data_IF_070864546325
#
_entry.id   IF_070864546325
#
_cell.length_a   1.000
_cell.length_b   1.000
_cell.length_c   1.000
_cell.angle_alpha   90.00
_cell.angle_beta   90.00
_cell.angle_gamma   90.00
#
_symmetry.space_group_name_H-M   'P 1'
#
loop_
_entity.id
_entity.type
_entity.pdbx_description
1 polymer ?
#
# COMPACT_ATOMS: atom_id res chain seq x y z
N UNK A 1 -20.06 -18.35 -22.50
CA UNK A 1 -19.18 -17.44 -22.74
C UNK A 1 -19.46 -16.01 -22.42
N UNK A 2 -18.72 -15.58 -21.55
CA UNK A 2 -18.88 -14.43 -20.97
C UNK A 2 -18.71 -13.25 -22.38
N UNK A 3 -20.03 -12.15 -21.95
CA UNK A 3 -19.91 -11.02 -22.90
C UNK A 3 -18.99 -10.03 -23.08
N UNK A 4 -18.88 -9.90 -24.08
CA UNK A 4 -17.34 -8.66 -24.16
C UNK A 4 -18.11 -7.36 -24.18
N UNK A 5 -17.80 -6.86 -23.07
CA UNK A 5 -18.04 -5.52 -22.59
C UNK A 5 -17.07 -4.54 -23.59
N UNK A 6 -15.69 -4.73 -23.93
CA UNK A 6 -14.65 -3.69 -24.60
C UNK A 6 -13.82 -4.94 -25.55
N UNK A 7 -13.46 -4.80 -26.47
CA UNK A 7 -12.44 -5.65 -27.04
C UNK A 7 -12.23 -4.87 -28.50
N UNK A 8 -10.57 -5.25 -28.55
CA UNK A 8 -9.58 -4.07 -29.53
C UNK A 8 -9.51 -5.78 -30.41
N UNK A 9 -9.53 -5.04 -31.99
CA UNK A 9 -9.41 -5.76 -33.10
C UNK A 9 -7.93 -5.54 -33.60
N UNK A 10 -7.48 -6.85 -33.99
CA UNK A 10 -5.59 -6.28 -34.66
C UNK A 10 -5.91 -7.60 -35.65
N UNK A 11 -5.00 -7.68 -36.93
CA UNK A 11 -4.67 -8.05 -37.39
C UNK A 11 -3.19 -8.86 -37.36
N UNK A 12 -2.48 -8.51 -36.49
CA UNK A 12 -1.27 -8.86 -35.60
C UNK A 12 -1.45 -9.59 -34.74
N UNK A 13 -1.37 -10.90 -34.81
CA UNK A 13 -1.10 -11.86 -34.12
C UNK A 13 -0.33 -11.41 -32.36
N UNK A 14 0.30 -10.94 -32.35
CA UNK A 14 1.46 -10.17 -31.70
C UNK A 14 0.89 -8.82 -30.76
N UNK A 15 -0.01 -7.80 -31.59
CA UNK A 15 -0.08 -6.88 -30.61
C UNK A 15 -1.60 -7.14 -29.34
N UNK A 16 -0.25 -6.33 -28.29
CA UNK A 16 -0.84 -6.63 -27.04
C UNK A 16 -2.27 -5.83 -27.24
N UNK A 17 -3.85 -6.14 -27.43
CA UNK A 17 -5.34 -6.35 -26.72
C UNK A 17 -5.34 -6.29 -26.20
N UNK A 18 -6.36 -5.57 -25.70
CA UNK A 18 -7.55 -5.41 -24.46
C UNK A 18 -9.04 -5.96 -24.33
N UNK A 19 -9.09 -6.60 -23.82
CA UNK A 19 -10.55 -7.17 -24.18
C UNK A 19 -11.20 -7.49 -22.29
N UNK A 20 -12.61 -6.42 -22.66
CA UNK A 20 -13.06 -6.47 -21.20
C UNK A 20 -14.39 -7.41 -21.16
N UNK A 21 -14.35 -7.89 -20.64
CA UNK A 21 -15.42 -9.12 -19.80
C UNK A 21 -16.31 -8.92 -18.87
N UNK A 22 -17.51 -10.16 -18.50
CA UNK A 22 -17.74 -9.86 -17.02
C UNK A 22 -17.15 -10.92 -15.59
N UNK A 23 -16.07 -11.18 -16.65
CA UNK A 23 -15.60 -12.35 -15.96
C UNK A 23 -14.05 -11.94 -15.58
N UNK A 24 -13.59 -11.09 -16.84
CA UNK A 24 -12.20 -10.57 -16.37
C UNK A 24 -12.04 -9.76 -17.43
N UNK A 25 -10.38 -9.17 -16.90
CA UNK A 25 -9.65 -8.13 -17.95
C UNK A 25 -8.42 -9.21 -18.51
N UNK A 26 -8.61 -8.91 -19.60
CA UNK A 26 -7.52 -9.37 -20.68
C UNK A 26 -6.57 -8.87 -21.21
N UNK A 27 -5.47 -8.79 -20.72
CA UNK A 27 -4.27 -7.20 -21.61
C UNK A 27 -3.24 -8.10 -22.26
N UNK A 28 -2.88 -8.36 -23.23
CA UNK A 28 -1.99 -9.11 -23.86
C UNK A 28 -2.32 -10.85 -23.37
N UNK A 29 -1.18 -11.49 -22.84
CA UNK A 29 -1.25 -12.13 -22.79
C UNK A 29 -1.99 -12.80 -21.30
N UNK A 30 -2.53 -11.44 -19.96
CA UNK A 30 -2.15 -11.86 -19.06
C UNK A 30 -3.99 -11.55 -18.83
N UNK A 31 -4.56 -12.68 -18.42
CA UNK A 31 -6.17 -12.29 -17.43
C UNK A 31 -6.17 -11.89 -16.58
N UNK A 32 -6.84 -10.79 -15.65
CA UNK A 32 -6.72 -10.66 -14.62
C UNK A 32 -8.54 -10.71 -13.93
N UNK A 33 -8.48 -11.41 -12.88
CA UNK A 33 -10.55 -11.89 -12.95
C UNK A 33 -10.57 -10.45 -12.23
N UNK A 34 -11.90 -9.95 -12.64
CA UNK A 34 -12.61 -8.80 -11.90
C UNK A 34 -12.50 -9.07 -10.93
N UNK A 35 -12.68 -9.88 -9.87
CA UNK A 35 -12.87 -9.63 -8.09
C UNK A 35 -11.16 -10.22 -7.57
N UNK A 36 -10.49 -9.63 -8.97
CA UNK A 36 -9.44 -8.86 -8.03
C UNK A 36 -8.87 -7.16 -8.14
N UNK A 37 -9.85 -6.84 -9.17
CA UNK A 37 -10.34 -5.55 -9.63
C UNK A 37 -10.99 -4.57 -8.31
N UNK A 38 -10.35 -3.65 -7.87
CA UNK A 38 -10.94 -2.91 -6.79
C UNK A 38 -11.85 -2.10 -7.36
N UNK A 39 -12.81 -2.80 -7.92
CA UNK A 39 -14.75 -2.34 -8.57
C UNK A 39 -14.97 -0.97 -7.58
N UNK A 40 -15.59 -1.07 -6.67
CA UNK A 40 -15.88 -0.65 -5.20
C UNK A 40 -15.30 1.28 -5.74
N UNK A 41 -14.01 0.79 -5.40
CA UNK A 41 -12.89 2.57 -5.59
C UNK A 41 -13.35 3.06 -7.11
N UNK A 42 -12.96 2.00 -8.56
CA UNK A 42 -13.43 2.26 -9.37
C UNK A 42 -14.97 2.95 -10.13
N UNK A 43 -15.72 2.32 -9.18
CA UNK A 43 -17.34 2.39 -9.34
C UNK A 43 -17.34 3.86 -8.57
N UNK A 44 -17.06 4.29 -7.40
CA UNK A 44 -17.16 5.47 -6.67
C UNK A 44 -16.58 6.83 -7.47
N UNK A 45 -15.40 6.42 -7.94
CA UNK A 45 -14.80 7.55 -9.04
C UNK A 45 -15.53 7.87 -10.01
N UNK A 46 -16.25 6.63 -10.72
CA UNK A 46 -16.96 6.85 -12.12
C UNK A 46 -17.92 7.26 -12.17
N UNK A 47 -19.02 6.87 -10.82
CA UNK A 47 -20.22 7.83 -10.29
C UNK A 47 -20.07 9.42 -9.76
N UNK A 48 -18.85 9.71 -9.65
CA UNK A 48 -18.28 11.41 -9.33
C UNK A 48 -18.17 12.18 -10.74
N UNK A 49 -18.00 11.24 -12.30
CA UNK A 49 -17.34 11.61 -13.17
C UNK A 49 -16.08 11.66 -12.95
N UNK A 50 -15.09 10.80 -12.38
CA UNK A 50 -14.07 10.59 -12.66
C UNK A 50 -13.31 9.57 -12.86
N UNK A 51 -11.88 9.27 -12.98
CA UNK A 51 -11.52 8.31 -13.08
C UNK A 51 -9.70 8.14 -11.99
N UNK A 52 -9.77 6.97 -11.27
CA UNK A 52 -9.13 6.64 -10.11
C UNK A 52 -7.69 6.47 -11.17
N UNK A 53 -6.97 7.18 -10.50
CA UNK A 53 -5.45 6.54 -11.00
C UNK A 53 -4.49 6.76 -9.93
N UNK A 54 -2.93 6.43 -9.95
CA UNK A 54 -1.64 5.72 -8.87
C UNK A 54 -2.13 6.55 -7.85
N UNK A 55 -1.79 6.19 -6.57
CA UNK A 55 -1.85 6.39 -5.60
C UNK A 55 -3.18 7.92 -5.37
N UNK A 56 -4.31 7.48 -5.61
CA UNK A 56 -5.78 7.87 -5.13
C UNK A 56 -5.92 9.34 -6.33
N UNK A 57 -5.03 9.32 -7.35
CA UNK A 57 -5.38 10.67 -8.13
C UNK A 57 -6.14 10.07 -8.80
N UNK A 58 -7.30 11.44 -9.34
CA UNK A 58 -8.35 11.30 -10.43
C UNK A 58 -7.99 12.47 -11.29
N UNK A 59 -8.76 11.95 -12.56
CA UNK A 59 -8.98 12.92 -13.90
C UNK A 59 -10.17 12.66 -14.31
N UNK A 60 -11.09 13.78 -14.69
CA UNK A 60 -12.40 13.78 -14.73
C UNK A 60 -12.73 13.08 -15.98
N UNK A 61 -13.52 12.20 -16.62
CA UNK A 61 -13.72 11.53 -17.28
C UNK A 61 -14.16 11.70 -18.56
N UNK A 62 -14.34 12.97 -18.78
CA UNK A 62 -14.05 13.95 -19.87
C UNK A 62 -13.01 14.21 -20.67
N UNK A 63 -12.07 14.23 -19.70
CA UNK A 63 -10.67 14.42 -20.44
C UNK A 63 -9.54 12.96 -20.82
N UNK A 64 -10.30 12.14 -20.52
CA UNK A 64 -9.85 10.66 -21.46
C UNK A 64 -9.73 10.90 -22.47
N UNK A 65 -9.04 10.72 -23.41
CA UNK A 65 -9.07 10.73 -24.69
C UNK A 65 -9.73 9.42 -25.58
N UNK A 66 -10.63 10.06 -26.57
CA UNK A 66 -11.56 9.06 -27.09
C UNK A 66 -10.71 7.63 -28.14
N UNK A 67 -9.53 7.91 -28.55
CA UNK A 67 -8.22 7.60 -29.49
C UNK A 67 -7.37 6.75 -28.17
N UNK A 68 -6.53 6.36 -28.18
CA UNK A 68 -5.07 6.17 -27.90
C UNK A 68 -5.08 6.35 -26.26
N UNK A 69 -4.92 5.53 -25.08
CA UNK A 69 -4.56 6.20 -23.97
C UNK A 69 -4.30 5.15 -22.89
N UNK A 70 -4.06 5.97 -21.91
CA UNK A 70 -3.44 5.03 -20.51
C UNK A 70 -4.68 4.98 -19.82
N UNK A 71 -5.16 4.17 -19.50
CA UNK A 71 -6.53 3.75 -18.59
C UNK A 71 -6.00 3.16 -17.25
N UNK A 72 -6.04 3.86 -16.03
CA UNK A 72 -4.78 3.24 -14.48
C UNK A 72 -5.90 2.38 -14.33
N UNK A 73 -5.71 1.04 -13.62
CA UNK A 73 -6.53 0.22 -13.02
C UNK A 73 -6.34 -0.16 -12.07
N UNK A 74 -6.84 0.16 -10.67
CA UNK A 74 -6.97 -0.47 -9.53
C UNK A 74 -7.15 -1.68 -9.13
N UNK A 75 -6.59 -2.77 -8.98
CA UNK A 75 -6.46 -3.81 -7.91
C UNK A 75 -6.79 -3.40 -6.43
N UNK A 76 -7.64 -4.75 -5.77
CA UNK A 76 -7.83 -5.06 -4.67
C UNK A 76 -7.21 -4.70 -3.29
N UNK A 77 -5.44 -5.31 -3.99
CA UNK A 77 -4.15 -4.81 -3.07
C UNK A 77 -4.29 -3.12 -3.30
N UNK A 78 -5.13 -2.30 -3.91
CA UNK A 78 -4.58 -1.21 -3.63
C UNK A 78 -3.41 -0.81 -4.44
N UNK A 79 -3.14 -1.89 -5.39
CA UNK A 79 -1.83 -1.53 -6.32
C UNK A 79 -2.86 -0.92 -7.67
N UNK A 80 -2.24 -0.02 -8.21
CA UNK A 80 -2.33 0.62 -9.74
C UNK A 80 -1.58 0.42 -10.97
N UNK A 81 -2.03 0.00 -11.88
CA UNK A 81 -1.61 -1.02 -13.04
C UNK A 81 -1.65 0.03 -14.72
N UNK A 82 -1.14 1.00 -15.13
CA UNK A 82 -1.92 0.96 -16.58
C UNK A 82 -1.83 0.37 -17.32
N UNK A 83 -3.16 0.79 -18.12
CA UNK A 83 -3.66 -0.24 -18.91
C UNK A 83 -3.96 0.83 -20.58
N UNK A 84 -3.16 0.01 -21.31
CA UNK A 84 -3.36 1.10 -22.83
C UNK A 84 -3.89 0.43 -24.02
N UNK A 85 -4.96 1.31 -23.91
CA UNK A 85 -6.29 1.27 -24.40
C UNK A 85 -6.28 1.83 -25.96
N UNK A 86 -6.62 1.31 -27.14
CA UNK A 86 -7.01 2.00 -28.53
C UNK A 86 -7.85 2.96 -28.43
N UNK A 87 -9.73 2.91 -27.58
CA UNK A 87 -10.37 3.73 -27.46
C UNK A 87 -10.32 3.95 -25.46
N UNK A 88 -9.70 4.47 -24.97
CA UNK A 88 -9.16 4.98 -23.32
C UNK A 88 -10.72 5.72 -22.87
N UNK A 89 -11.30 6.48 -23.40
CA UNK A 89 -12.79 6.66 -23.08
C UNK A 89 -13.76 5.56 -22.75
N UNK A 90 -13.62 5.03 -24.34
CA UNK A 90 -14.72 4.14 -24.39
C UNK A 90 -14.49 2.89 -23.14
N UNK A 91 -13.28 2.70 -23.14
CA UNK A 91 -13.10 1.08 -22.40
C UNK A 91 -13.22 1.74 -20.71
N UNK A 92 -13.15 3.38 -20.33
CA UNK A 92 -13.30 3.84 -19.03
C UNK A 92 -14.66 3.35 -18.71
N UNK A 93 -15.05 4.06 -19.47
CA UNK A 93 -17.00 3.78 -19.58
C UNK A 93 -17.10 2.58 -19.06
N UNK A 94 -16.67 1.25 -20.40
CA UNK A 94 -17.58 0.10 -19.95
C UNK A 94 -17.01 -0.49 -19.06
N UNK A 95 -15.75 -0.50 -18.04
CA UNK A 95 -15.50 -0.63 -16.98
C UNK A 95 -16.31 -0.29 -15.84
N UNK A 96 -16.43 0.99 -15.57
CA UNK A 96 -17.14 1.64 -15.14
C UNK A 96 -18.66 1.27 -14.73
N UNK A 97 -19.10 0.65 -15.77
CA UNK A 97 -20.33 0.57 -15.87
C UNK A 97 -20.45 -0.49 -15.35
N UNK A 98 -19.45 -1.41 -15.65
CA UNK A 98 -19.23 -2.96 -14.65
C UNK A 98 -19.34 -3.28 -13.66
N UNK A 99 -18.24 -2.15 -13.05
CA UNK A 99 -17.99 -1.93 -11.72
C UNK A 99 -18.89 -1.63 -10.94
N UNK A 100 -19.49 -0.19 -11.40
CA UNK A 100 -21.27 -0.04 -10.73
C UNK A 100 -22.28 -1.11 -10.52
N UNK A 101 -23.02 -2.35 -11.89
CA UNK A 101 -23.22 -3.05 -12.01
C UNK A 101 -22.82 -4.24 -10.85
N UNK A 102 -21.67 -4.64 -11.01
CA UNK A 102 -21.26 -5.72 -10.08
C UNK A 102 -20.97 -5.17 -8.39
N UNK A 103 -21.29 -4.02 -8.24
CA UNK A 103 -21.51 -3.49 -6.68
C UNK A 103 -22.61 -3.32 -6.44
N UNK A 104 -23.28 -4.20 -7.02
CA UNK A 104 -25.29 -4.01 -6.72
C UNK A 104 -25.79 -2.68 -6.81
N UNK A 105 -25.02 -1.99 -7.76
CA UNK A 105 -25.77 -0.72 -8.50
C UNK A 105 -25.42 0.92 -7.76
N UNK A 106 -25.42 1.71 -8.00
CA UNK A 106 -24.98 3.31 -7.52
C UNK A 106 -25.52 3.20 -6.05
N UNK A 107 -26.31 2.91 -5.65
CA UNK A 107 -26.98 3.36 -3.99
C UNK A 107 -26.03 2.47 -2.93
N UNK A 108 -25.61 1.04 -4.02
CA UNK A 108 -24.16 0.35 -3.31
C UNK A 108 -23.34 0.79 -3.15
N UNK A 109 -22.66 1.16 -4.18
CA UNK A 109 -21.80 2.79 -4.46
C UNK A 109 -21.83 3.42 -3.64
N UNK A 110 -22.75 4.42 -3.05
CA UNK A 110 -23.04 5.22 -2.43
C UNK A 110 -22.46 4.87 -1.02
N UNK A 111 -23.10 3.36 -0.56
CA UNK A 111 -23.11 2.76 0.64
C UNK A 111 -21.55 2.66 0.84
N UNK A 112 -20.67 2.18 -0.09
CA UNK A 112 -19.24 1.92 0.62
C UNK A 112 -18.72 2.97 0.29
N UNK A 113 -18.70 4.35 -0.65
CA UNK A 113 -18.34 5.91 -0.64
C UNK A 113 -18.54 6.33 1.41
N UNK A 114 -19.66 6.39 1.59
CA UNK A 114 -20.68 6.73 3.05
C UNK A 114 -19.67 6.19 4.22
N UNK A 115 -19.51 4.72 3.74
CA UNK A 115 -18.77 3.70 4.64
C UNK A 115 -16.98 4.17 4.97
N UNK A 116 -16.49 4.39 3.58
CA UNK A 116 -15.16 5.17 3.47
C UNK A 116 -14.89 6.54 4.23
N UNK A 117 -15.92 7.18 3.94
CA UNK A 117 -16.41 8.44 4.62
C UNK A 117 -15.70 8.35 6.25
N UNK A 118 -16.72 7.43 6.62
CA UNK A 118 -16.56 7.17 8.27
C UNK A 118 -15.57 6.70 9.11
N UNK A 119 -14.82 5.72 7.81
CA UNK A 119 -13.52 5.04 8.21
C UNK A 119 -12.70 6.33 8.29
N UNK A 120 -13.08 7.26 7.11
CA UNK A 120 -11.85 7.90 7.05
C UNK A 120 -10.63 7.55 6.08
N UNK A 121 -11.01 6.58 5.36
CA UNK A 121 -9.86 5.55 4.45
C UNK A 121 -10.70 5.54 3.05
N UNK A 122 -9.96 5.92 2.45
CA UNK A 122 -10.32 6.22 0.49
C UNK A 122 -10.22 4.50 0.32
N UNK A 123 -11.64 4.07 -0.41
CA UNK A 123 -12.17 2.60 -1.31
C UNK A 123 -10.64 1.93 -1.70
N UNK A 124 -9.48 3.00 -2.72
CA UNK A 124 -8.60 2.65 -3.21
C UNK A 124 -7.25 2.01 -2.44
N UNK A 125 -7.57 2.36 -0.69
CA UNK A 125 -6.54 1.60 -0.41
C UNK A 125 -7.64 -0.08 0.08
N UNK A 126 -6.22 -0.57 0.31
CA UNK A 126 -6.79 -1.99 0.95
C UNK A 126 -7.00 -1.92 2.38
N UNK A 127 -7.88 -2.44 2.85
CA UNK A 127 -8.54 -3.31 3.83
C UNK A 127 -8.08 -5.16 4.23
N UNK A 128 -7.28 -4.86 5.61
CA UNK A 128 -6.83 -6.49 5.97
C UNK A 128 -7.73 -6.19 7.18
N UNK A 129 -7.78 -7.36 7.76
CA UNK A 129 -8.63 -7.76 8.82
C UNK A 129 -8.22 -8.84 9.64
N UNK A 130 -7.98 -8.45 11.19
CA UNK A 130 -7.54 -9.56 12.20
C UNK A 130 -8.20 -9.60 12.87
N UNK A 131 -8.25 -10.44 13.62
CA UNK A 131 -8.87 -10.69 15.42
C UNK A 131 -8.64 -10.21 16.55
N UNK A 132 -9.39 -9.04 17.10
CA UNK A 132 -9.29 -8.88 18.27
C UNK A 132 -10.19 -8.86 19.20
N UNK A 133 -9.34 -8.16 20.79
CA UNK A 133 -10.61 -8.65 21.78
C UNK A 133 -11.91 -8.36 21.96
N UNK A 134 -12.50 -7.08 21.11
CA UNK A 134 -13.72 -6.67 20.96
C UNK A 134 -14.31 -6.83 19.70
N UNK A 135 -13.77 -7.77 18.77
CA UNK A 135 -14.38 -7.89 17.20
C UNK A 135 -12.63 -7.70 16.52
N UNK A 136 -13.49 -7.65 15.13
CA UNK A 136 -12.61 -7.09 13.76
C UNK A 136 -11.55 -6.05 14.12
N UNK A 137 -10.26 -5.82 13.86
CA UNK A 137 -9.24 -4.92 13.70
C UNK A 137 -9.19 -4.73 12.43
N UNK A 138 -9.53 -3.75 11.32
CA UNK A 138 -9.08 -3.05 10.34
C UNK A 138 -7.78 -2.65 10.23
N UNK A 139 -7.09 -2.55 8.73
CA UNK A 139 -5.77 -2.10 8.80
C UNK A 139 -5.70 -1.93 7.53
N UNK A 140 -5.67 -0.60 7.56
CA UNK A 140 -5.25 -0.31 5.73
C UNK A 140 -3.90 0.62 5.97
N UNK A 141 -3.12 -0.16 4.95
CA UNK A 141 -1.60 0.39 4.71
C UNK A 141 -1.21 0.98 3.10
N UNK A 142 -0.69 2.16 2.90
CA UNK A 142 -0.07 2.26 1.77
C UNK A 142 1.43 2.85 2.18
N UNK A 143 2.28 1.56 1.56
CA UNK A 143 3.94 2.19 1.62
C UNK A 143 4.26 3.60 1.28
N UNK A 144 3.80 4.10 0.41
CA UNK A 144 4.57 5.10 -0.63
C UNK A 144 3.80 6.26 -0.08
N UNK A 145 2.68 6.45 0.26
CA UNK A 145 1.83 7.41 1.01
C UNK A 145 2.39 7.26 2.61
N UNK A 146 3.35 6.45 2.78
CA UNK A 146 3.83 6.48 4.64
C UNK A 146 2.09 6.82 5.17
N UNK A 147 1.50 5.67 5.01
CA UNK A 147 -0.01 5.82 5.83
C UNK A 147 -0.54 4.75 5.88
N UNK A 148 -0.46 4.14 7.44
CA UNK A 148 -1.40 3.51 8.41
C UNK A 148 -2.67 3.77 8.90
N UNK A 149 -3.46 3.41 8.82
CA UNK A 149 -4.62 2.87 9.37
C UNK A 149 -5.03 2.14 10.08
N UNK A 150 -5.63 2.09 11.25
CA UNK A 150 -5.94 0.57 12.41
C UNK A 150 -7.34 1.18 13.23
N UNK A 151 -8.35 0.61 12.85
CA UNK A 151 -9.52 0.92 14.15
C UNK A 151 -10.21 -0.59 13.99
N UNK A 152 -10.94 -0.64 14.96
CA UNK A 152 -11.72 -1.48 15.54
C UNK A 152 -12.92 -1.08 16.32
N UNK A 153 -14.05 -1.68 17.04
CA UNK A 153 -14.98 -1.79 17.94
C UNK A 153 -14.09 -1.28 18.82
N UNK A 154 -15.09 0.06 19.53
CA UNK A 154 -14.68 0.25 21.07
C UNK A 154 -13.31 0.88 21.02
N UNK A 155 -12.58 1.47 19.99
CA UNK A 155 -11.31 2.14 20.06
C UNK A 155 -11.31 3.35 19.17
N UNK A 156 -11.11 4.66 19.48
CA UNK A 156 -10.36 5.30 18.67
C UNK A 156 -9.81 5.17 17.31
N UNK A 157 -9.60 5.40 15.98
CA UNK A 157 -8.72 5.30 15.28
C UNK A 157 -8.07 5.55 15.27
N UNK A 158 -6.44 4.85 15.29
CA UNK A 158 -5.26 5.46 15.36
C UNK A 158 -4.69 4.78 13.80
N UNK A 159 -3.88 6.68 13.45
CA UNK A 159 -3.18 6.82 12.25
C UNK A 159 -2.17 6.89 11.98
N UNK A 160 -1.47 6.50 11.31
CA UNK A 160 -0.07 7.08 11.28
C UNK A 160 0.49 7.58 9.57
N UNK A 161 0.47 8.76 9.47
CA UNK A 161 1.27 9.39 8.29
C UNK A 161 2.66 10.31 8.31
N UNK A 162 3.08 10.44 7.29
CA UNK A 162 4.25 11.21 7.14
C UNK A 162 3.81 12.09 5.92
N UNK A 163 3.57 13.36 6.64
CA UNK A 163 2.77 14.95 5.86
C UNK A 163 4.47 15.28 4.90
N UNK A 164 4.98 14.91 5.28
CA UNK A 164 6.63 15.44 4.98
C UNK A 164 7.50 14.11 4.48
N UNK A 165 7.30 13.32 4.26
CA UNK A 165 7.66 11.89 3.62
C UNK A 165 8.56 11.51 5.14
N UNK A 166 8.83 10.30 4.73
CA UNK A 166 9.73 9.48 6.22
C UNK A 166 11.02 9.71 5.61
N UNK A 167 11.85 9.65 6.97
CA UNK A 167 13.31 10.52 6.98
C UNK A 167 13.85 9.53 7.96
N UNK A 168 13.89 8.10 7.35
CA UNK A 168 14.68 7.09 8.50
C UNK A 168 16.24 7.21 8.88
N UNK A 169 16.80 8.38 8.76
CA UNK A 169 17.96 8.77 9.89
C UNK A 169 17.71 10.26 9.90
N UNK A 170 16.71 10.91 9.66
CA UNK A 170 16.86 12.05 10.57
C UNK A 170 17.05 12.14 12.03
N UNK A 171 17.78 13.22 12.22
CA UNK A 171 17.64 14.02 13.85
C UNK A 171 16.49 13.81 14.57
N UNK A 172 15.24 14.11 14.13
CA UNK A 172 14.23 14.22 14.60
C UNK A 172 13.44 12.33 14.91
N UNK A 173 13.48 12.47 16.35
CA UNK A 173 13.43 10.99 17.04
C UNK A 173 12.04 10.61 16.25
N UNK A 174 10.51 11.38 15.22
CA UNK A 174 9.30 10.64 15.28
C UNK A 174 9.99 10.35 13.04
N UNK A 175 11.13 10.94 12.96
CA UNK A 175 11.60 10.64 11.59
C UNK A 175 10.36 11.01 10.54
N UNK A 176 9.83 12.27 11.31
CA UNK A 176 8.52 12.85 10.25
C UNK A 176 7.66 11.95 10.20
N UNK A 177 7.27 11.01 11.16
CA UNK A 177 6.22 10.21 11.46
C UNK A 177 5.50 11.01 12.30
N UNK A 178 3.96 11.44 11.70
CA UNK A 178 2.57 11.84 12.76
C UNK A 178 1.88 10.53 13.39
N UNK A 179 1.84 10.56 14.39
CA UNK A 179 1.10 9.46 15.26
C UNK A 179 -0.23 9.84 15.49
N UNK A 180 -1.69 9.50 15.32
CA UNK A 180 -3.02 10.57 16.12
C UNK A 180 -3.40 9.21 16.47
N UNK A 181 -4.00 9.72 17.79
CA UNK A 181 -5.10 8.27 18.76
C UNK A 181 -6.69 9.35 18.31
N UNK A 182 -7.37 9.43 17.69
CA UNK A 182 -8.59 9.62 17.07
C UNK A 182 -8.11 11.10 17.11
N UNK A 183 -8.60 12.09 17.56
CA UNK A 183 -8.13 13.35 17.39
C UNK A 183 -6.55 13.78 18.41
N UNK A 184 -6.52 13.36 18.82
CA UNK A 184 -5.29 13.46 19.95
C UNK A 184 -3.78 13.12 18.78
N UNK A 185 -2.96 14.04 18.93
CA UNK A 185 -1.60 13.75 18.50
C UNK A 185 -0.85 13.02 19.58
N UNK A 186 -0.24 12.11 19.24
CA UNK A 186 0.74 10.78 19.97
C UNK A 186 2.34 11.36 19.74
N UNK A 187 3.25 11.16 21.19
CA UNK A 187 4.90 11.42 20.32
C UNK A 187 5.26 10.31 20.40
N UNK A 188 5.72 10.28 18.96
CA UNK A 188 6.43 9.09 18.78
C UNK A 188 8.27 9.16 18.49
N UNK A 189 8.15 7.86 19.15
CA UNK A 189 10.18 8.02 18.65
C UNK A 189 10.49 6.50 18.47
N UNK A 190 11.04 6.76 17.35
CA UNK A 190 11.88 5.37 17.36
C UNK A 190 13.42 5.68 17.87
N UNK A 191 13.74 4.43 18.51
CA UNK A 191 15.68 4.65 18.44
C UNK A 191 15.99 3.18 18.24
N UNK A 192 16.50 3.51 17.29
CA UNK A 192 17.51 2.06 17.05
C UNK A 192 18.79 2.02 17.32
N UNK A 193 19.20 1.10 17.89
CA UNK A 193 20.45 1.23 18.56
C UNK A 193 21.75 -0.58 18.29
N UNK A 194 22.76 -0.36 17.94
CA UNK A 194 23.47 -1.40 17.53
C UNK A 194 23.16 -2.64 18.30
N UNK A 195 23.38 -2.74 20.01
CA UNK A 195 22.88 -3.41 20.64
C UNK A 195 20.72 -4.01 20.66
N UNK A 196 20.78 -4.66 19.83
CA UNK A 196 19.11 -4.72 19.53
C UNK A 196 18.17 -4.92 20.35
N UNK A 197 18.49 -5.41 21.62
CA UNK A 197 17.93 -5.43 22.61
C UNK A 197 17.60 -4.43 23.42
N UNK A 198 18.52 -3.52 23.51
CA UNK A 198 18.26 -1.61 23.58
C UNK A 198 17.17 -1.07 22.67
N UNK A 199 17.10 -1.20 21.07
CA UNK A 199 16.40 -0.57 20.70
C UNK A 199 14.65 -0.48 20.64
N UNK A 200 13.74 0.41 20.34
CA UNK A 200 12.74 0.73 21.04
C UNK A 200 11.76 1.09 20.10
N UNK A 201 10.42 1.37 20.07
CA UNK A 201 9.47 2.21 19.50
C UNK A 201 8.88 2.57 20.26
N UNK A 202 8.58 3.84 20.41
CA UNK A 202 7.59 4.30 21.81
C UNK A 202 6.44 5.48 21.70
N UNK A 203 5.40 5.29 22.15
CA UNK A 203 4.33 6.12 21.56
C UNK A 203 3.83 6.54 22.69
N UNK A 204 3.94 8.30 22.95
CA UNK A 204 3.10 8.59 24.67
C UNK A 204 1.60 9.20 23.91
N UNK A 205 0.84 9.11 24.37
CA UNK A 205 -0.64 10.04 24.80
C UNK A 205 -0.74 10.24 26.33
N UNK A 206 -1.78 11.35 26.10
CA UNK A 206 -1.95 11.68 27.70
C UNK A 206 -2.35 10.41 28.60
N UNK A 207 -2.12 10.24 29.81
CA UNK A 207 -1.95 9.15 30.28
C UNK A 207 -1.73 7.77 29.58
N UNK A 208 -1.26 7.38 28.57
CA UNK A 208 -0.69 5.89 28.16
C UNK A 208 0.56 5.99 27.71
N UNK A 209 1.15 4.83 27.68
CA UNK A 209 2.87 4.92 26.98
C UNK A 209 3.38 3.50 26.68
N UNK A 210 3.02 3.83 25.26
CA UNK A 210 3.17 2.11 24.86
C UNK A 210 4.67 2.11 24.15
N UNK A 211 5.56 0.89 24.63
CA UNK A 211 6.66 0.62 23.85
C UNK A 211 6.54 -0.45 23.33
N UNK A 212 7.08 -0.56 22.03
CA UNK A 212 7.71 -2.00 21.44
C UNK A 212 9.41 -2.15 21.90
N UNK A 213 9.13 -3.51 22.34
CA UNK A 213 10.43 -4.31 22.68
C UNK A 213 10.95 -5.15 22.13
N UNK A 214 12.18 -5.38 22.18
CA UNK A 214 12.58 -6.73 21.10
C UNK A 214 12.59 -8.39 22.01
N UNK A 215 11.72 -8.82 22.15
CA UNK A 215 11.62 -10.16 22.54
C UNK A 215 13.03 -11.35 21.69
N UNK A 216 12.73 -11.63 20.99
CA UNK A 216 13.86 -12.47 20.27
C UNK A 216 13.80 -11.87 18.91
N UNK A 217 14.57 -12.90 17.61
CA UNK A 217 14.93 -11.96 16.17
C UNK A 217 13.55 -11.88 15.86
N UNK A 218 12.80 -12.82 15.89
CA UNK A 218 11.42 -12.56 15.32
C UNK A 218 10.21 -12.15 15.49
N UNK A 219 10.28 -11.57 17.23
CA UNK A 219 8.89 -11.33 18.21
C UNK A 219 9.62 -10.15 18.61
N UNK A 220 8.35 -9.42 18.94
CA UNK A 220 8.60 -8.03 19.88
C UNK A 220 6.90 -8.00 20.96
N UNK A 221 7.43 -7.60 22.45
CA UNK A 221 6.28 -7.75 23.33
C UNK A 221 6.10 -5.82 22.56
N UNK A 222 4.64 -5.74 22.74
CA UNK A 222 4.46 -4.20 23.13
C UNK A 222 3.60 -4.01 24.77
N UNK A 223 4.52 -3.34 25.52
CA UNK A 223 4.23 -2.69 26.53
C UNK A 223 3.00 -1.84 26.47
N UNK A 224 1.99 -1.58 27.86
CA UNK A 224 1.55 -0.07 28.07
C UNK A 224 2.18 0.09 29.81
N UNK A 225 2.85 0.50 29.73
CA UNK A 225 4.08 1.07 30.97
C UNK A 225 4.77 -0.33 30.86
N UNK A 226 4.46 -1.23 31.97
CA UNK A 226 5.54 -2.25 32.31
C UNK A 226 4.73 -3.69 31.69
N UNK A 227 3.09 -3.36 32.10
CA UNK A 227 2.29 -4.51 31.08
C UNK A 227 2.50 -4.88 29.91
N UNK A 228 2.74 -6.09 29.72
CA UNK A 228 2.45 -6.64 27.89
C UNK A 228 1.32 -6.55 27.74
N UNK A 229 1.41 -5.98 26.53
CA UNK A 229 -0.35 -6.22 26.22
C UNK A 229 -0.58 -6.50 24.72
N UNK A 230 0.99 -6.91 23.83
CA UNK A 230 0.61 -7.55 23.07
C UNK A 230 1.76 -8.16 22.62
N UNK A 231 2.04 -9.31 22.13
CA UNK A 231 3.27 -10.36 21.72
C UNK A 231 3.10 -10.11 19.71
N UNK A 232 4.08 -9.27 19.17
CA UNK A 232 4.13 -9.24 17.51
C UNK A 232 5.06 -9.79 16.97
N UNK A 233 4.59 -10.88 16.07
CA UNK A 233 5.56 -11.52 15.36
C UNK A 233 5.92 -11.13 14.03
N UNK A 234 6.81 -11.62 13.15
CA UNK A 234 7.54 -12.09 12.12
C UNK A 234 6.29 -12.80 11.03
N UNK A 235 6.03 -12.54 10.05
CA UNK A 235 5.27 -13.56 9.45
C UNK A 235 6.27 -14.29 8.80
N UNK A 236 5.81 -15.32 8.19
CA UNK A 236 6.96 -16.12 7.62
C UNK A 236 7.61 -15.43 6.34
N UNK A 237 8.77 -15.73 5.51
CA UNK A 237 9.47 -15.09 4.61
C UNK A 237 8.59 -15.81 3.71
N UNK A 238 7.67 -16.99 3.63
CA UNK A 238 6.84 -17.69 2.40
C UNK A 238 5.79 -17.84 3.46
N UNK A 239 4.68 -17.07 3.50
CA UNK A 239 3.59 -17.34 4.30
C UNK A 239 2.49 -18.50 3.16
N UNK A 240 1.80 -19.32 3.95
CA UNK A 240 1.17 -19.90 2.87
C UNK A 240 0.09 -19.52 2.22
N UNK A 241 -0.13 -19.77 0.85
CA UNK A 241 -1.45 -19.25 0.08
C UNK A 241 -2.03 -19.93 0.56
N UNK A 242 -3.31 -18.98 0.82
CA UNK A 242 -4.77 -18.92 0.85
C UNK A 242 -4.79 -19.20 -0.21
N UNK A 243 -5.56 -19.83 -0.88
CA UNK A 243 -6.74 -19.68 -1.89
C UNK A 243 -7.81 -18.57 -1.86
N UNK A 244 -7.72 -18.00 -3.18
CA UNK A 244 -8.49 -16.59 -3.35
C UNK A 244 -8.45 -15.82 -2.44
N UNK A 245 -6.98 -15.68 -2.04
CA UNK A 245 -5.94 -13.93 -1.16
C UNK A 245 -5.41 -13.40 -2.21
N UNK A 246 -5.56 -12.20 -2.58
CA UNK A 246 -4.62 -11.68 -3.66
C UNK A 246 -3.27 -10.55 -2.36
N UNK A 247 -4.03 -10.70 -1.10
CA UNK A 247 -3.39 -9.95 -0.32
C UNK A 247 -2.09 -10.39 0.81
N UNK A 248 -1.22 -9.87 1.08
CA UNK A 248 -0.18 -10.68 1.99
C UNK A 248 -0.78 -10.39 3.42
N UNK A 249 -0.74 -11.90 3.97
CA UNK A 249 -1.26 -11.82 6.04
C UNK A 249 -0.68 -10.39 6.33
N UNK A 250 -1.20 -9.91 7.25
CA UNK A 250 -1.14 -9.20 8.74
C UNK A 250 0.34 -9.91 9.31
N UNK A 251 1.07 -9.13 10.10
CA UNK A 251 2.10 -9.56 11.47
C UNK A 251 0.74 -10.38 11.97
N UNK A 252 1.20 -11.58 12.95
CA UNK A 252 0.58 -12.08 13.84
C UNK A 252 0.58 -11.36 15.10
N UNK A 253 -0.59 -10.86 15.73
CA UNK A 253 -0.38 -10.71 17.04
C UNK A 253 -1.40 -11.47 18.06
N UNK A 254 -0.55 -11.68 19.03
CA UNK A 254 -1.27 -12.51 20.66
C UNK A 254 -1.63 -11.50 21.20
N UNK A 255 -2.89 -11.19 21.50
CA UNK A 255 -3.03 -10.37 22.45
C UNK A 255 -3.53 -10.77 24.33
N UNK A 256 -2.80 -9.90 25.04
CA UNK A 256 -2.56 -10.43 26.26
C UNK A 256 -3.71 -9.32 27.27
N UNK A 257 -3.80 -8.09 26.50
CA UNK A 257 -4.86 -7.06 27.05
C UNK A 257 -6.57 -7.58 26.31
N UNK A 258 -7.09 -7.54 26.91
CA UNK A 258 -8.41 -6.91 26.34
C UNK A 258 -9.14 -5.42 25.75
N UNK A 259 -8.32 -4.99 26.32
CA UNK A 259 -8.76 -3.17 26.09
C UNK A 259 -8.49 -3.04 24.69
N UNK A 260 -9.73 -3.00 23.65
CA UNK A 260 -9.37 -2.55 22.74
C UNK A 260 -8.59 -1.59 22.07
N UNK A 261 -8.04 -0.27 22.97
CA UNK A 261 -6.98 -0.05 22.32
C UNK A 261 -5.84 -0.45 21.60
N UNK A 262 -5.44 -1.13 23.23
CA UNK A 262 -4.11 -1.93 23.24
C UNK A 262 -3.99 -2.81 21.73
N UNK A 263 -5.30 -3.36 21.33
CA UNK A 263 -5.44 -4.15 20.59
C UNK A 263 -5.37 -3.42 18.90
N UNK A 264 -5.71 -2.07 18.72
CA UNK A 264 -5.79 -1.21 18.00
C UNK A 264 -4.13 -0.97 17.42
N UNK A 265 -3.50 -0.66 18.54
CA UNK A 265 -2.27 0.18 18.79
C UNK A 265 -1.46 -1.21 18.61
N UNK A 266 -1.92 -2.35 18.92
CA UNK A 266 -0.47 -3.57 18.73
C UNK A 266 -0.48 -3.73 16.60
N UNK A 267 -1.77 -3.79 16.77
CA UNK A 267 -1.66 -4.25 14.73
C UNK A 267 -0.74 -2.81 14.48
N UNK A 268 -1.23 -1.47 14.80
CA UNK A 268 -0.59 -0.38 14.46
C UNK A 268 0.60 -0.39 13.76
N UNK A 269 1.10 -1.17 15.46
CA UNK A 269 3.25 -1.18 15.54
C UNK A 269 3.63 -2.38 14.66
N UNK A 270 2.28 -3.44 14.52
CA UNK A 270 3.10 -4.74 13.51
C UNK A 270 2.94 -3.92 11.73
N UNK A 271 2.04 -3.40 11.93
CA UNK A 271 1.91 -2.58 10.54
C UNK A 271 3.24 -1.65 9.85
N UNK A 272 3.43 -1.15 11.07
CA UNK A 272 4.31 0.36 10.77
C UNK A 272 5.74 0.14 10.88
N UNK A 273 6.38 -0.25 12.03
CA UNK A 273 7.09 -0.52 12.43
C UNK A 273 8.31 -2.10 12.22
N UNK A 274 9.03 -2.27 12.89
CA UNK A 274 10.06 -3.46 12.79
C UNK A 274 9.79 -4.26 13.89
N UNK A 275 9.89 -5.29 13.48
CA UNK A 275 9.66 -6.48 14.53
C UNK A 275 11.04 -7.64 15.11
N UNK A 276 11.42 -7.77 16.04
CA UNK A 276 12.80 -8.47 16.28
C UNK A 276 13.68 -8.42 16.74
N UNK A 277 14.33 -8.05 15.49
CA UNK A 277 15.82 -7.67 15.36
C UNK A 277 16.01 -6.15 14.45
N UNK A 278 14.69 -5.96 14.16
CA UNK A 278 14.38 -4.87 13.46
C UNK A 278 13.64 -3.78 14.06
N UNK A 279 13.46 -4.12 15.54
CA UNK A 279 12.32 -3.12 16.33
C UNK A 279 13.64 -1.86 16.40
N UNK A 280 12.95 -0.59 16.84
CA UNK A 280 13.25 0.63 16.35
C UNK A 280 13.38 1.14 15.05
N UNK A 281 12.98 0.48 13.48
CA UNK A 281 12.49 1.36 12.54
C UNK A 281 11.51 1.60 12.22
N UNK A 282 10.90 2.09 11.25
CA UNK A 282 9.58 2.14 10.65
C UNK A 282 10.02 1.48 9.20
N UNK A 283 9.05 0.52 8.25
CA UNK A 283 8.75 -0.08 7.68
C UNK A 283 8.39 0.54 6.47
N UNK A 284 8.88 1.94 5.92
CA UNK A 284 8.61 2.59 5.09
C UNK A 284 10.03 2.90 4.68
N UNK A 285 9.99 3.16 2.73
CA UNK A 285 10.88 3.44 2.41
C UNK A 285 11.16 5.26 2.59
N UNK A 286 12.42 5.26 2.83
CA UNK A 286 12.90 6.69 3.25
C UNK A 286 13.11 7.39 2.08
N UNK A 287 12.24 8.67 1.71
CA UNK A 287 12.21 9.56 0.56
C UNK A 287 12.23 10.60 0.93
N UNK A 288 13.73 11.34 0.05
CA UNK A 288 13.93 13.38 -0.11
C UNK A 288 12.45 13.36 -0.44
N UNK A 289 11.04 14.10 -0.24
CA UNK A 289 10.36 14.23 -1.18
C UNK A 289 10.33 15.85 -0.90
N UNK A 290 10.76 16.80 -1.82
CA UNK A 290 11.13 18.02 -2.20
C UNK A 290 9.63 18.72 -1.82
N UNK A 291 9.11 18.98 -1.11
CA UNK A 291 7.38 19.12 -1.44
C UNK A 291 6.89 19.83 -0.03
N UNK A 292 5.79 20.84 -0.49
CA UNK A 292 5.49 21.73 0.45
C UNK A 292 3.90 21.11 1.13
N UNK A 293 3.65 21.29 2.65
CA UNK A 293 3.07 20.70 3.25
C UNK A 293 1.57 20.43 2.46
N UNK A 294 1.22 19.09 3.10
CA UNK A 294 -0.24 17.89 3.10
C UNK A 294 -0.16 16.56 2.88
N UNK A 295 -0.89 16.03 3.55
CA UNK A 295 -0.60 14.35 2.97
C UNK A 295 -0.12 14.54 1.89
N UNK A 296 0.86 13.71 1.67
CA UNK A 296 0.81 13.23 0.00
C UNK A 296 -0.72 12.76 -1.07
N UNK A 297 -1.01 13.92 -1.10
CA UNK A 297 -1.77 13.44 -2.06
C UNK A 297 -0.97 13.23 -3.76
N UNK A 298 -1.14 11.82 -4.31
CA UNK A 298 -0.57 11.55 -5.43
C UNK A 298 -0.99 12.88 -6.23
N UNK A 299 -0.10 13.62 -6.76
CA UNK A 299 -0.59 14.64 -7.78
C UNK A 299 -0.84 13.69 -9.13
N UNK A 300 -1.66 14.88 -9.96
CA UNK A 300 -2.10 14.36 -10.71
C UNK A 300 -0.46 13.79 -12.29
N UNK A 301 0.51 14.09 -12.05
CA UNK A 301 1.63 13.82 -12.59
C UNK A 301 2.23 12.09 -12.12
N UNK A 302 1.41 11.69 -11.40
CA UNK A 302 1.16 10.17 -11.19
C UNK A 302 0.38 9.26 -11.50
N UNK A 303 -0.95 10.24 -12.18
CA UNK A 303 -1.75 9.23 -12.53
C UNK A 303 -2.22 8.00 -13.29
N UNK A 304 -1.21 8.63 -14.38
CA UNK A 304 -0.67 7.00 -15.68
C UNK A 304 0.61 6.38 -14.53
N UNK A 305 0.65 6.80 -13.85
CA UNK A 305 2.29 5.62 -13.79
C UNK A 305 1.53 4.72 -12.77
N UNK A 306 2.49 3.86 -12.94
CA UNK A 306 2.24 2.78 -11.97
C UNK A 306 2.61 3.19 -10.41
N UNK A 307 1.53 2.47 -9.84
CA UNK A 307 1.02 2.71 -8.27
C UNK A 307 1.61 1.30 -7.15
N UNK A 308 2.41 0.89 -6.72
CA UNK A 308 2.78 -0.64 -6.17
C UNK A 308 2.50 -0.49 -4.36
N UNK A 309 1.34 -1.11 -4.06
CA UNK A 309 1.29 -1.11 -2.59
C UNK A 309 1.91 -1.57 -2.00
N UNK A 310 2.61 -2.96 -2.77
CA UNK A 310 3.47 -3.79 -1.92
C UNK A 310 2.78 -5.00 -1.19
N UNK A 311 1.15 -4.77 -1.31
CA UNK A 311 0.59 -5.46 -0.29
C UNK A 311 0.04 -7.08 -1.02
N UNK A 312 0.52 -7.17 -2.33
CA UNK A 312 0.03 -8.49 -2.33
C UNK A 312 0.74 -9.22 -2.62
N UNK A 313 0.48 -10.62 -3.12
CA UNK A 313 1.61 -11.68 -3.55
C UNK A 313 2.08 -11.67 -4.83
N UNK A 314 1.14 -11.05 -5.57
CA UNK A 314 2.22 -11.50 -7.12
C UNK A 314 2.85 -10.08 -7.56
N UNK A 315 3.71 -10.52 -8.29
CA UNK A 315 4.75 -9.42 -9.31
C UNK A 315 3.87 -8.42 -9.83
N UNK A 316 2.47 -8.21 -10.02
CA UNK A 316 1.69 -7.34 -10.56
C UNK A 316 1.56 -6.21 -9.14
N UNK A 317 1.76 -6.68 -8.24
CA UNK A 317 1.26 -5.68 -6.70
C UNK A 317 2.68 -5.19 -5.76
N UNK A 318 3.80 -5.64 -6.40
CA UNK A 318 5.07 -5.48 -5.81
C UNK A 318 5.91 -4.94 -6.53
N UNK A 319 6.98 -3.59 -6.29
CA UNK A 319 7.62 -3.13 -7.40
C UNK A 319 8.92 -4.28 -7.28
N UNK A 320 9.93 -4.27 -8.27
CA UNK A 320 11.02 -4.64 -8.42
C UNK A 320 11.85 -4.05 -7.79
N UNK A 321 12.33 -5.36 -6.42
CA UNK A 321 13.22 -5.27 -5.39
C UNK A 321 12.59 -4.86 -4.41
N UNK A 322 11.39 -4.36 -4.37
CA UNK A 322 10.13 -3.74 -3.43
C UNK A 322 9.74 -5.08 -2.19
N UNK A 323 10.25 -4.96 -0.80
CA UNK A 323 9.79 -6.22 -0.09
C UNK A 323 8.77 -5.10 0.83
N UNK A 324 7.75 -6.26 1.25
CA UNK A 324 6.88 -5.60 1.96
C UNK A 324 7.59 -4.93 3.42
N UNK A 325 8.77 -4.65 3.37
CA UNK A 325 9.60 -3.81 4.39
C UNK A 325 10.16 -5.14 5.70
N UNK A 326 9.51 -5.99 5.62
CA UNK A 326 10.44 -7.19 6.75
C UNK A 326 11.74 -7.78 5.99
N UNK A 327 11.95 -7.57 4.62
CA UNK A 327 13.62 -7.36 4.47
C UNK A 327 13.85 -9.07 4.50
N UNK A 328 14.92 -9.59 3.57
CA UNK A 328 15.97 -10.80 4.62
C UNK A 328 17.03 -10.17 5.35
N UNK A 329 16.39 -10.43 6.95
CA UNK A 329 18.25 -10.25 7.41
C UNK A 329 18.17 -8.86 7.92
N UNK A 330 17.48 -8.14 7.99
CA UNK A 330 18.00 -6.55 8.81
C UNK A 330 19.41 -6.30 8.44
N UNK A 331 19.90 -5.97 7.18
CA UNK A 331 20.59 -5.17 6.59
C UNK A 331 20.17 -3.57 5.98
N UNK A 332 21.29 -2.38 6.11
CA UNK A 332 20.74 -1.33 6.67
C UNK A 332 19.84 -0.96 5.43
N UNK A 333 19.21 0.32 6.02
CA UNK A 333 18.55 1.42 4.86
C UNK A 333 19.82 1.74 3.93
N UNK A 334 18.58 1.83 2.49
CA UNK A 334 19.32 1.18 1.43
C UNK A 334 20.55 2.40 0.70
N UNK A 335 21.54 1.25 0.42
CA UNK A 335 22.47 2.03 -0.52
C UNK A 335 22.20 2.30 -1.78
N UNK A 336 22.10 3.24 -2.00
CA UNK A 336 21.82 3.54 -3.64
C UNK A 336 22.82 4.80 -3.86
N UNK A 337 24.15 4.27 -3.21
CA UNK A 337 25.44 4.65 -3.98
C UNK A 337 25.45 4.75 -5.68
N UNK A 338 25.31 6.08 -5.46
CA UNK A 338 25.84 6.47 -7.21
C UNK A 338 27.47 5.90 -7.44
N UNK A 339 27.33 5.29 -8.49
CA UNK A 339 28.60 5.18 -9.62
C UNK A 339 28.42 6.78 -11.02
N UNK A 340 29.56 7.29 -10.21
CA UNK A 340 29.75 8.25 -11.35
C UNK A 340 31.66 7.35 -11.97
N UNK A 341 31.41 7.22 -12.97
CA UNK A 341 33.16 5.85 -13.34
C UNK A 341 32.94 6.48 -15.00
N UNK A 342 33.48 8.15 -14.98
CA UNK A 342 34.03 7.94 -16.45
C UNK A 342 35.34 7.34 -16.71
N UNK A 343 36.32 6.59 -18.15
CA UNK A 343 36.74 6.04 -18.67
C UNK A 343 37.28 6.49 -19.84
N UNK A 344 37.47 7.43 -20.61
CA UNK A 344 38.41 7.68 -21.72
C UNK A 344 39.21 7.16 -21.69
N UNK A 345 39.43 6.26 -23.05
CA UNK A 345 40.59 5.62 -23.52
C UNK A 345 40.44 4.44 -24.71
N UNK A 346 40.32 4.78 -26.30
CA UNK A 346 41.66 5.85 -26.66
C UNK A 346 42.67 4.57 -27.48
N UNK A 347 42.36 4.56 -29.10
CA UNK A 347 43.38 3.73 -29.64
C UNK A 347 43.52 2.73 -29.76
N UNK A 348 43.41 1.99 -31.03
CA UNK A 348 44.02 0.91 -31.35
C UNK A 348 43.65 0.62 -32.85
N UNK A 349 44.05 0.88 -34.13
CA UNK A 349 44.55 1.04 -35.20
C UNK A 349 45.26 -0.19 -35.98
N UNK A 350 44.80 -1.48 -37.29
CA UNK A 350 45.31 -2.42 -37.58
C UNK A 350 44.38 -3.88 -37.40
N UNK A 351 43.88 -4.24 -38.82
CA UNK A 351 44.81 -4.51 -39.76
C UNK A 351 44.94 -5.71 -40.40
N UNK A 352 44.67 -6.25 -41.25
CA UNK A 352 44.70 -7.46 -42.12
C UNK A 352 43.94 -8.66 -41.63
N UNK A 353 43.60 -9.87 -42.47
CA UNK A 353 43.67 -9.99 -43.65
C UNK A 353 42.45 -10.95 -44.06
N UNK A 354 42.34 -11.18 -45.47
CA UNK A 354 41.57 -12.59 -45.71
C UNK A 354 40.28 -13.00 -45.57
#
# INVERSE_FOLDING_TARGET
>A
MSQVLYGERTWNPLAQTVELTEEGLRRGGRTTPVGELNLGAMAEAYGRGCWLGGGGAERALDRLPEGPGVVPLTRVTGTTIPVKARRAAEFARALGELAVRLCGGPEQVAALSARAGAEGVPLWIARRFADGPAGPVAVAVDRRLVRVDVWGPHAPAVRLRAPRGFQGEAPDPSQGLCLTVGDAVAELVLRKKLRKSRSVVEVRLAGAHWVLRRENATSSWLLRGDQRVALLTRPPRRPARTPDTVLRPLAPVRHESADPLDAVMAHLFAAAFGIGDTTGTARFRSERQAGRGGEPIATDGVWDRPWFSNLGIGGDDNEPGGGDGWGADGGDGGDSGGGDGGGDGGGGDGGGGD
#
